data_IF_583343439037
#
_entry.id   IF_583343439037
#
_cell.length_a   1.000
_cell.length_b   1.000
_cell.length_c   1.000
_cell.angle_alpha   90.00
_cell.angle_beta   90.00
_cell.angle_gamma   90.00
#
_symmetry.space_group_name_H-M   'P 1'
#
loop_
_entity.id
_entity.type
_entity.pdbx_description
1 polymer ?
#
# COMPACT_ATOMS: atom_id res chain seq x y z
N UNK A 1 -23.15 -0.88 12.79
CA UNK A 1 -23.16 -0.09 11.71
C UNK A 1 -22.17 -0.50 11.26
N UNK A 2 -21.27 -0.51 9.75
CA UNK A 2 -19.89 -0.33 9.57
C UNK A 2 -19.90 1.09 9.78
N UNK A 3 -18.63 1.52 10.34
CA UNK A 3 -18.19 3.43 10.15
C UNK A 3 -17.87 3.19 8.62
N UNK A 4 -18.00 4.72 7.86
CA UNK A 4 -17.55 4.53 6.89
C UNK A 4 -17.07 5.64 7.09
N UNK A 5 -15.79 6.05 6.28
CA UNK A 5 -14.76 7.46 6.59
C UNK A 5 -14.98 7.62 4.88
N UNK A 6 -14.91 9.19 4.54
CA UNK A 6 -14.89 9.79 3.96
C UNK A 6 -12.97 10.54 3.40
N UNK A 7 -12.68 9.98 2.65
CA UNK A 7 -11.16 11.19 2.38
C UNK A 7 -11.22 11.74 0.78
N UNK A 8 -10.42 12.58 1.43
CA UNK A 8 -10.15 13.71 0.20
C UNK A 8 -8.84 13.65 -0.03
N UNK A 9 -8.20 13.76 -0.83
CA UNK A 9 -6.37 14.43 -0.78
C UNK A 9 -5.93 14.30 -2.63
N UNK A 10 -4.52 14.64 -2.56
CA UNK A 10 -3.77 14.23 -4.03
C UNK A 10 -3.30 12.86 -3.47
N UNK A 11 -2.84 12.66 -5.09
CA UNK A 11 -1.78 11.24 -5.28
C UNK A 11 -0.91 11.42 -6.28
N UNK A 12 0.34 11.36 -6.00
CA UNK A 12 1.67 11.92 -6.75
C UNK A 12 1.74 10.12 -7.65
N UNK A 13 2.07 11.10 -8.99
CA UNK A 13 2.92 9.87 -9.80
C UNK A 13 4.08 10.46 -10.28
N UNK A 14 5.50 10.08 -10.49
CA UNK A 14 6.28 10.26 -11.48
C UNK A 14 5.93 11.07 -12.87
N UNK A 15 6.17 11.81 -13.78
CA UNK A 15 5.98 12.84 -14.86
C UNK A 15 6.53 11.65 -15.74
N UNK A 16 7.78 10.86 -15.91
CA UNK A 16 7.87 10.08 -16.88
C UNK A 16 7.28 8.28 -16.87
N UNK A 17 6.97 7.75 -16.07
CA UNK A 17 5.98 7.09 -15.78
C UNK A 17 4.30 7.20 -16.50
N UNK A 18 4.12 8.89 -16.10
CA UNK A 18 2.77 9.43 -16.57
C UNK A 18 3.13 9.65 -18.20
N UNK A 19 3.87 9.87 -18.85
CA UNK A 19 4.45 10.43 -19.93
C UNK A 19 4.43 8.91 -20.50
N UNK A 20 5.02 7.76 -20.09
CA UNK A 20 5.13 6.34 -20.92
C UNK A 20 3.67 5.90 -21.04
N UNK A 21 2.96 5.90 -19.78
CA UNK A 21 1.35 5.74 -20.04
C UNK A 21 0.60 6.34 -20.27
N UNK A 22 0.67 7.37 -20.84
CA UNK A 22 -0.64 8.42 -20.44
C UNK A 22 -1.82 8.31 -21.19
N UNK A 23 -2.03 7.30 -21.54
CA UNK A 23 -3.12 6.89 -22.62
C UNK A 23 -3.88 6.33 -21.29
N UNK A 24 -3.37 5.28 -20.93
CA UNK A 24 -3.99 4.50 -19.15
C UNK A 24 -4.53 5.30 -18.58
N UNK A 25 -3.34 6.15 -18.20
CA UNK A 25 -3.66 7.07 -16.76
C UNK A 25 -5.13 8.08 -17.24
N UNK A 26 -4.57 8.73 -18.35
CA UNK A 26 -6.05 9.60 -18.33
C UNK A 26 -7.44 9.13 -18.60
N UNK A 27 -7.28 7.56 -19.16
CA UNK A 27 -8.62 7.09 -19.58
C UNK A 27 -8.76 6.48 -17.73
N UNK A 28 -7.99 5.17 -16.71
CA UNK A 28 -8.16 5.75 -15.95
C UNK A 28 -9.02 7.03 -14.63
N UNK A 29 -8.61 7.85 -14.56
CA UNK A 29 -8.84 9.22 -14.28
C UNK A 29 -10.42 9.98 -14.63
N UNK A 30 -10.28 9.76 -16.40
CA UNK A 30 -11.64 9.92 -16.95
C UNK A 30 -12.82 9.06 -16.10
N UNK A 31 -12.35 7.60 -16.15
CA UNK A 31 -13.50 6.85 -15.43
C UNK A 31 -14.31 7.15 -14.83
N UNK A 32 -13.96 8.07 -13.35
CA UNK A 32 -14.01 8.35 -12.06
C UNK A 32 -15.10 9.95 -12.48
N UNK A 33 -14.36 10.12 -13.67
CA UNK A 33 -15.11 11.53 -13.94
C UNK A 33 -16.62 11.41 -14.37
N UNK A 34 -16.50 10.47 -15.23
CA UNK A 34 -17.85 10.23 -16.27
C UNK A 34 -18.70 8.75 -15.92
N UNK A 35 -18.11 8.51 -14.77
CA UNK A 35 -19.43 7.30 -14.05
C UNK A 35 -20.36 7.64 -12.66
N UNK A 36 -21.80 7.34 -13.10
CA UNK A 36 -22.32 7.70 -12.11
C UNK A 36 -22.23 6.95 -10.70
N UNK A 37 -20.82 6.14 -10.60
CA UNK A 37 -20.96 5.08 -9.47
C UNK A 37 -20.59 5.66 -7.86
N UNK A 38 -20.85 7.03 -7.78
CA UNK A 38 -20.74 7.56 -6.13
C UNK A 38 -21.42 6.99 -5.40
N UNK A 39 -21.27 6.23 -4.85
CA UNK A 39 -21.45 5.77 -3.51
C UNK A 39 -22.04 4.37 -3.06
N UNK A 40 -21.56 3.24 -4.28
CA UNK A 40 -22.31 2.04 -4.20
C UNK A 40 -21.57 1.38 -3.58
N UNK A 41 -19.91 1.58 -3.75
CA UNK A 41 -18.76 1.00 -3.05
C UNK A 41 -17.42 1.43 -2.24
N UNK A 42 -16.22 0.79 -1.26
CA UNK A 42 -15.41 1.57 -0.77
C UNK A 42 -14.47 1.52 -1.81
N UNK A 43 -13.64 2.72 -2.12
CA UNK A 43 -12.93 3.04 -2.71
C UNK A 43 -13.08 4.54 -3.32
N UNK A 44 -12.16 4.97 -4.67
CA UNK A 44 -12.34 5.96 -4.99
C UNK A 44 -13.38 6.37 -6.06
N UNK A 45 -14.11 7.14 -5.65
CA UNK A 45 -15.15 8.42 -6.23
C UNK A 45 -15.19 9.05 -6.72
N UNK A 46 -14.03 9.67 -7.36
CA UNK A 46 -13.21 10.60 -8.02
C UNK A 46 -11.96 10.91 -7.95
N UNK A 47 -11.68 11.40 -9.30
CA UNK A 47 -10.53 11.75 -9.67
C UNK A 47 -10.18 12.42 -10.76
N UNK A 48 -9.29 13.81 -10.64
CA UNK A 48 -8.90 14.91 -11.32
C UNK A 48 -7.32 14.99 -11.74
N UNK A 49 -6.93 15.19 -12.62
CA UNK A 49 -5.71 15.54 -12.91
C UNK A 49 -5.56 17.22 -12.42
N UNK A 50 -4.84 18.14 -11.42
CA UNK A 50 -4.90 19.23 -11.05
C UNK A 50 -3.65 19.81 -11.70
N UNK A 51 -2.62 18.96 -11.55
CA UNK A 51 -1.34 19.90 -12.02
C UNK A 51 -0.45 18.89 -12.70
N UNK A 52 0.45 19.53 -13.53
CA UNK A 52 1.78 18.59 -14.24
C UNK A 52 2.75 19.17 -13.92
N UNK A 53 3.88 19.25 -13.01
CA UNK A 53 5.16 20.11 -12.98
C UNK A 53 6.10 19.19 -14.01
N UNK A 54 7.08 19.55 -13.39
CA UNK A 54 8.60 18.60 -14.60
C UNK A 54 8.96 17.82 -14.29
N UNK A 55 8.69 17.25 -12.38
CA UNK A 55 9.07 15.90 -12.54
C UNK A 55 7.64 14.67 -11.69
N UNK A 56 6.74 15.48 -11.74
CA UNK A 56 5.59 15.09 -11.24
C UNK A 56 4.10 15.12 -11.57
N UNK A 57 2.90 13.78 -11.70
CA UNK A 57 1.48 14.48 -11.82
C UNK A 57 0.84 14.63 -10.51
N UNK A 58 -0.26 15.45 -10.35
CA UNK A 58 -0.51 15.88 -9.48
C UNK A 58 -2.50 15.85 -9.95
N UNK A 59 -2.81 14.31 -9.18
CA UNK A 59 -4.14 13.97 -9.04
C UNK A 59 -5.03 14.08 -8.11
N UNK A 60 -5.92 14.89 -8.18
CA UNK A 60 -7.25 14.77 -6.68
C UNK A 60 -7.74 14.05 -6.94
N UNK A 61 -8.07 13.22 -5.62
CA UNK A 61 -9.05 12.23 -5.34
C UNK A 61 -10.14 12.71 -3.93
N UNK A 62 -11.31 11.74 -4.59
CA UNK A 62 -11.73 11.53 -3.23
C UNK A 62 -12.54 10.02 -3.13
N UNK A 63 -12.85 10.06 -2.11
CA UNK A 63 -13.08 8.38 -1.66
C UNK A 63 -14.16 8.51 -0.29
N UNK A 64 -14.16 7.18 -0.59
CA UNK A 64 -15.01 6.09 0.81
C UNK A 64 -14.36 5.04 1.01
N UNK A 65 -14.16 5.47 2.74
CA UNK A 65 -13.31 3.85 3.36
C UNK A 65 -14.61 2.83 4.08
N UNK A 66 -13.94 1.78 4.19
CA UNK A 66 -14.54 0.82 4.95
C UNK A 66 -13.90 1.27 6.06
N UNK A 67 -14.52 1.60 7.28
CA UNK A 67 -14.18 1.80 8.71
C UNK A 67 -13.03 2.79 8.41
N UNK A 68 -12.41 2.98 7.65
CA UNK A 68 -11.26 3.85 7.71
C UNK A 68 -11.03 4.15 6.21
N UNK A 69 -9.64 5.34 5.97
CA UNK A 69 -9.50 5.17 4.40
C UNK A 69 -8.28 4.33 4.24
N UNK A 70 -7.18 4.06 5.41
CA UNK A 70 -6.35 3.21 5.36
C UNK A 70 -6.53 2.04 5.35
N UNK A 71 -7.71 1.14 5.95
CA UNK A 71 -8.22 -0.17 5.30
C UNK A 71 -8.50 -0.63 4.02
N UNK A 72 -8.74 0.86 3.01
CA UNK A 72 -9.62 0.93 1.91
C UNK A 72 -7.81 0.88 0.60
N UNK A 73 -7.09 1.25 1.18
CA UNK A 73 -6.06 1.67 0.61
C UNK A 73 -5.30 0.18 0.00
N UNK A 74 -5.53 -0.89 0.67
CA UNK A 74 -5.00 -1.80 0.20
C UNK A 74 -5.85 -2.38 -1.26
N UNK A 75 -7.11 -2.20 -1.54
CA UNK A 75 -7.91 -2.30 -2.14
C UNK A 75 -8.25 -1.65 -3.77
N UNK A 76 -7.69 -0.13 -3.55
CA UNK A 76 -7.50 0.54 -4.52
C UNK A 76 -7.43 0.53 -5.90
N UNK A 77 -5.85 -0.07 -5.65
CA UNK A 77 -5.13 -0.70 -6.96
C UNK A 77 -5.75 -2.12 -7.13
N UNK A 78 -6.06 -2.87 -6.50
CA UNK A 78 -6.74 -4.50 -6.86
C UNK A 78 -7.24 -5.11 -5.32
N UNK A 79 -8.54 -5.80 -6.24
CA UNK A 79 -8.62 -7.26 -5.40
C UNK A 79 -9.92 -7.40 -6.62
N UNK A 80 -10.19 -8.90 -6.92
CA UNK A 80 -11.01 -9.14 -7.33
C UNK A 80 -12.20 -9.28 -6.60
N UNK A 81 -12.08 -8.97 -5.45
CA UNK A 81 -12.58 -9.29 -4.21
C UNK A 81 -13.85 -8.26 -4.15
N UNK A 82 -13.39 -7.37 -4.69
CA UNK A 82 -15.00 -5.92 -5.02
C UNK A 82 -14.98 -5.90 -6.47
N UNK A 83 -15.51 -6.99 -7.21
CA UNK A 83 -15.54 -6.93 -8.59
C UNK A 83 -17.00 -5.44 -8.47
N UNK A 84 -17.12 -4.88 -7.63
CA UNK A 84 -18.45 -4.25 -8.29
C UNK A 84 -18.16 -2.63 -8.42
N UNK A 85 -16.37 -2.70 -8.38
CA UNK A 85 -15.74 -1.34 -8.77
C UNK A 85 -15.18 -1.63 -10.02
N UNK A 86 -16.12 -1.96 -11.07
CA UNK A 86 -15.56 -2.08 -12.56
C UNK A 86 -14.47 -0.63 -13.19
N UNK A 87 -13.36 -0.26 -12.55
CA UNK A 87 -12.74 0.20 -13.76
C UNK A 87 -11.52 -0.58 -14.64
N UNK A 88 -12.14 -0.67 -15.89
CA UNK A 88 -11.35 -1.56 -16.73
C UNK A 88 -9.82 -0.87 -16.90
N UNK A 89 -9.43 -0.09 -16.35
CA UNK A 89 -7.92 -0.11 -16.33
C UNK A 89 -7.27 0.27 -15.22
N UNK A 90 -8.16 -0.30 -14.02
CA UNK A 90 -7.45 -0.34 -12.40
C UNK A 90 -6.44 -2.05 -12.38
N UNK A 91 -6.64 -3.17 -12.81
CA UNK A 91 -5.66 -4.14 -13.07
C UNK A 91 -4.69 -3.47 -13.91
N UNK A 92 -4.88 -2.76 -15.14
CA UNK A 92 -3.49 -3.05 -16.17
C UNK A 92 -2.76 -1.96 -15.62
N UNK A 93 -3.35 -0.93 -14.87
CA UNK A 93 -2.55 0.44 -14.04
C UNK A 93 -1.92 -0.19 -12.90
N UNK A 94 -1.99 -1.06 -12.30
CA UNK A 94 -1.62 -2.05 -11.08
C UNK A 94 -0.35 -2.63 -11.31
N UNK A 95 -0.52 -3.34 -12.58
CA UNK A 95 0.54 -4.24 -13.36
C UNK A 95 1.64 -3.20 -13.67
N UNK A 96 1.45 -2.24 -14.99
CA UNK A 96 2.44 -0.93 -14.98
C UNK A 96 2.67 -0.32 -13.85
N UNK A 97 2.63 -0.03 -12.56
CA UNK A 97 3.38 0.31 -11.20
C UNK A 97 3.72 -0.74 -10.94
N UNK A 98 3.59 -2.12 -10.89
CA UNK A 98 4.23 -3.12 -10.56
C UNK A 98 5.82 -3.66 -11.51
N UNK A 99 5.06 -3.54 -12.45
CA UNK A 99 6.84 -3.98 -13.38
C UNK A 99 7.84 -2.62 -13.22
N UNK A 100 7.66 -1.27 -13.01
CA UNK A 100 8.11 -0.30 -13.49
C UNK A 100 8.39 0.56 -11.74
N UNK A 101 8.23 -0.61 -10.71
CA UNK A 101 8.11 -0.60 -9.37
C UNK A 101 7.66 1.31 -9.13
N UNK A 102 6.63 1.53 -9.43
CA UNK A 102 6.65 3.12 -9.60
C UNK A 102 5.54 2.78 -8.18
N UNK A 103 6.30 4.25 -7.19
CA UNK A 103 5.60 4.08 -5.88
C UNK A 103 4.12 5.50 -6.47
N UNK A 104 2.77 5.52 -5.37
CA UNK A 104 2.01 5.58 -5.47
C UNK A 104 2.12 7.00 -4.30
N UNK A 105 2.83 8.31 -3.90
CA UNK A 105 2.79 9.17 -3.02
C UNK A 105 0.88 9.19 -2.66
N UNK A 106 0.33 9.42 -1.78
CA UNK A 106 -0.89 10.16 -1.31
C UNK A 106 -0.62 11.32 -0.06
N UNK A 107 -1.33 12.30 -0.37
CA UNK A 107 -1.55 13.41 1.16
C UNK A 107 -3.07 13.25 1.18
N UNK A 108 -3.89 12.67 1.89
CA UNK A 108 -5.11 12.86 2.75
C UNK A 108 -5.47 13.09 3.76
N UNK A 109 -6.88 13.91 3.59
CA UNK A 109 -7.10 14.37 5.18
C UNK A 109 -8.25 12.56 5.34
N UNK A 110 -8.83 12.31 6.51
CA UNK A 110 -10.09 10.95 6.45
C UNK A 110 -10.83 11.66 7.57
N UNK A 111 -11.91 11.65 7.34
CA UNK A 111 -12.95 11.84 7.55
C UNK A 111 -14.15 11.00 8.40
N UNK A 112 -13.81 10.35 9.97
CA UNK A 112 -14.59 8.97 10.17
C UNK A 112 -15.66 9.76 10.84
N UNK A 113 -17.32 9.63 10.50
CA UNK A 113 -18.16 9.77 11.35
C UNK A 113 -18.56 8.87 12.69
N UNK A 114 -17.96 9.32 14.08
CA UNK A 114 -18.37 9.17 14.90
C UNK A 114 -16.91 8.97 15.97
N UNK A 115 -15.95 9.97 15.16
CA UNK A 115 -14.58 10.09 15.92
C UNK A 115 -14.68 11.34 15.65
N UNK A 116 -14.70 12.08 16.16
CA UNK A 116 -14.59 13.98 15.63
C UNK A 116 -13.00 14.14 15.53
N UNK A 117 -12.37 13.30 14.31
CA UNK A 117 -11.08 13.44 14.08
C UNK A 117 -10.84 13.40 12.78
N UNK A 118 -10.12 14.50 12.15
CA UNK A 118 -9.53 14.77 11.40
C UNK A 118 -8.10 14.12 10.97
N UNK A 119 -7.97 13.42 10.14
CA UNK A 119 -6.40 12.74 10.45
C UNK A 119 -5.91 12.99 8.75
N UNK A 120 -4.90 14.06 9.22
CA UNK A 120 -4.05 14.23 7.95
C UNK A 120 -3.03 13.36 7.86
N UNK A 121 -2.76 12.41 6.82
CA UNK A 121 -1.92 11.25 6.55
C UNK A 121 -1.27 11.61 4.84
N UNK A 122 0.17 11.11 5.31
CA UNK A 122 1.05 10.79 3.85
C UNK A 122 1.23 9.63 4.27
N UNK A 123 1.43 8.85 3.01
CA UNK A 123 1.49 7.25 2.75
C UNK A 123 2.31 7.15 1.33
N UNK A 124 3.04 6.13 1.33
CA UNK A 124 3.93 5.93 -0.25
C UNK A 124 3.31 4.48 -0.32
N UNK A 125 2.18 4.33 -1.74
CA UNK A 125 1.82 2.89 -1.59
C UNK A 125 2.91 2.34 -3.20
N UNK A 126 3.39 1.03 -2.43
CA UNK A 126 3.56 -0.22 -3.38
C UNK A 126 2.56 -0.73 -3.96
N UNK A 127 2.92 -1.00 -5.13
CA UNK A 127 2.18 -2.35 -5.71
C UNK A 127 3.23 -3.62 -5.38
N UNK A 128 2.37 -4.46 -4.93
CA UNK A 128 2.93 -6.12 -4.93
C UNK A 128 2.69 -6.85 -6.24
N UNK A 129 2.54 -8.08 -5.97
CA UNK A 129 2.40 -9.46 -7.11
C UNK A 129 1.66 -10.93 -6.43
N UNK A 130 0.93 -10.74 -5.68
CA UNK A 130 0.98 -12.09 -4.69
C UNK A 130 -0.15 -13.12 -5.66
N UNK A 131 0.30 -14.49 -6.14
CA UNK A 131 -0.26 -14.92 -7.02
C UNK A 131 -1.40 -14.85 -8.18
N UNK A 132 -0.44 -14.03 -9.09
CA UNK A 132 -0.98 -13.41 -10.21
C UNK A 132 -2.01 -12.11 -10.12
N UNK A 133 -2.13 -11.63 -8.45
CA UNK A 133 -3.15 -10.40 -8.04
C UNK A 133 -2.11 -9.32 -8.23
N UNK A 134 -2.47 -8.49 -8.01
CA UNK A 134 -1.78 -7.04 -8.10
C UNK A 134 -2.26 -6.67 -6.68
N UNK A 135 -1.15 -6.37 -5.90
CA UNK A 135 -1.75 -5.30 -4.36
C UNK A 135 -1.17 -4.12 -3.95
N UNK A 136 -1.53 -3.47 -3.36
CA UNK A 136 -1.12 -2.42 -2.49
C UNK A 136 -1.06 -2.45 -0.96
N UNK A 137 0.44 -2.22 -0.73
CA UNK A 137 -0.02 -2.37 1.19
C UNK A 137 1.14 -1.18 1.73
N UNK A 138 0.97 -0.66 2.74
CA UNK A 138 2.00 -0.28 3.73
C UNK A 138 3.12 -1.21 3.52
N UNK A 139 4.37 -0.34 4.16
CA UNK A 139 5.71 -1.26 4.28
C UNK A 139 6.70 -0.48 4.17
N UNK A 140 8.08 -1.19 4.40
CA UNK A 140 9.02 -1.11 4.73
C UNK A 140 10.43 -1.22 3.62
N UNK A 141 11.40 -0.78 3.21
CA UNK A 141 12.77 -0.57 2.28
C UNK A 141 13.62 -0.84 3.06
N UNK A 142 14.45 -1.69 2.81
CA UNK A 142 16.18 -1.86 3.49
C UNK A 142 17.06 -0.51 2.70
N UNK A 143 16.96 -0.36 1.73
CA UNK A 143 17.56 0.78 0.95
C UNK A 143 17.14 2.71 1.27
N UNK A 144 16.27 2.59 1.84
CA UNK A 144 16.13 3.44 2.86
C UNK A 144 16.21 3.77 3.80
N UNK A 145 16.58 4.73 4.26
CA UNK A 145 17.25 4.94 5.89
C UNK A 145 16.34 5.08 7.33
N UNK A 146 15.27 6.18 6.20
CA UNK A 146 14.33 6.16 7.40
C UNK A 146 13.07 5.25 7.62
N UNK A 147 12.81 4.05 6.49
CA UNK A 147 11.98 3.24 6.66
C UNK A 147 12.45 2.15 7.17
N UNK A 148 14.37 2.20 7.43
CA UNK A 148 14.88 1.04 8.00
C UNK A 148 14.76 1.15 9.79
N UNK A 149 14.50 2.70 10.22
CA UNK A 149 14.44 3.36 11.48
C UNK A 149 12.95 3.03 11.78
N UNK A 150 12.17 2.94 10.99
CA UNK A 150 10.78 2.81 11.65
C UNK A 150 10.36 1.23 11.83
N UNK A 151 11.07 0.44 10.75
CA UNK A 151 11.09 -0.88 10.58
C UNK A 151 11.51 -1.43 12.33
N UNK A 152 12.63 -0.33 12.68
CA UNK A 152 13.38 -1.47 13.71
C UNK A 152 12.54 -1.25 15.28
N UNK A 153 12.07 -0.30 14.96
CA UNK A 153 11.20 0.25 16.06
C UNK A 153 9.85 -0.76 16.44
N UNK A 154 8.95 -0.88 14.98
CA UNK A 154 8.07 -1.95 14.54
C UNK A 154 8.60 -3.15 15.15
N UNK A 155 9.80 -3.76 14.93
CA UNK A 155 10.49 -5.19 14.67
C UNK A 155 11.12 -5.02 16.12
N UNK A 156 11.15 -4.16 17.03
CA UNK A 156 11.11 -4.10 18.43
C UNK A 156 9.69 -4.42 19.35
N UNK A 157 8.82 -3.67 19.23
CA UNK A 157 7.30 -3.84 19.31
C UNK A 157 6.97 -5.73 18.99
N UNK A 158 6.74 -5.70 18.16
CA UNK A 158 6.34 -7.30 17.59
C UNK A 158 7.04 -8.36 18.07
N UNK A 159 8.93 -7.82 18.21
CA UNK A 159 9.30 -8.85 19.45
C UNK A 159 9.09 -9.05 20.55
N UNK A 160 8.54 -8.02 21.25
CA UNK A 160 8.55 -8.11 22.97
C UNK A 160 6.71 -8.58 23.21
N UNK A 161 6.12 -8.23 22.02
CA UNK A 161 4.26 -9.16 22.19
C UNK A 161 4.34 -10.71 21.32
N UNK A 162 5.56 -10.92 20.98
CA UNK A 162 5.11 -11.90 20.24
C UNK A 162 6.80 -12.99 20.91
N UNK A 163 7.69 -12.49 22.08
CA UNK A 163 8.36 -13.42 22.64
C UNK A 163 8.12 -14.73 23.11
N UNK A 164 7.17 -15.13 23.24
CA UNK A 164 7.00 -16.86 23.80
C UNK A 164 7.24 -17.62 22.40
N UNK A 165 6.91 -17.21 21.34
CA UNK A 165 6.86 -17.90 19.76
C UNK A 165 8.14 -17.51 19.09
N UNK A 166 8.76 -16.41 19.28
CA UNK A 166 9.88 -16.82 18.44
C UNK A 166 11.15 -17.50 19.06
N UNK A 167 11.84 -18.40 18.22
CA UNK A 167 13.06 -19.18 18.82
C UNK A 167 14.31 -18.26 19.01
N UNK A 168 14.07 -17.36 18.61
CA UNK A 168 15.50 -16.51 18.86
C UNK A 168 14.92 -15.56 20.20
N UNK A 169 15.80 -15.76 21.39
CA UNK A 169 15.85 -14.73 22.55
C UNK A 169 16.62 -13.88 22.62
N UNK A 170 17.04 -13.78 22.02
CA UNK A 170 18.04 -12.74 21.68
C UNK A 170 17.42 -11.20 20.72
N UNK A 171 16.57 -10.38 20.89
CA UNK A 171 16.07 -9.27 19.72
C UNK A 171 17.35 -8.99 18.81
N UNK A 172 19.21 -8.75 19.31
CA UNK A 172 19.61 -8.32 18.35
C UNK A 172 19.62 -9.60 17.50
N UNK A 173 20.07 -10.88 17.23
CA UNK A 173 19.76 -11.48 16.57
C UNK A 173 18.46 -12.05 15.61
N UNK A 174 17.35 -11.55 16.46
CA UNK A 174 16.00 -12.36 15.62
C UNK A 174 16.33 -10.72 14.71
N UNK A 175 16.17 -9.54 14.86
CA UNK A 175 16.41 -8.45 14.19
C UNK A 175 17.46 -8.59 12.63
N UNK A 176 18.36 -9.18 12.67
CA UNK A 176 19.46 -9.64 12.00
C UNK A 176 19.13 -10.23 10.60
N UNK A 177 18.24 -11.29 11.63
CA UNK A 177 17.82 -12.49 10.98
C UNK A 177 16.20 -12.08 9.54
N UNK A 178 15.72 -10.88 10.86
CA UNK A 178 14.22 -11.15 9.85
C UNK A 178 15.43 -9.78 8.83
N UNK A 179 15.92 -8.73 8.88
CA UNK A 179 16.75 -7.81 7.78
C UNK A 179 17.35 -8.63 6.74
N UNK A 180 17.94 -10.34 7.14
CA UNK A 180 18.46 -11.09 6.06
C UNK A 180 17.38 -11.24 4.94
N UNK A 181 16.72 -12.36 5.89
CA UNK A 181 15.25 -12.48 5.44
C UNK A 181 14.63 -11.90 4.12
N UNK A 182 13.85 -10.34 4.76
CA UNK A 182 13.81 -9.75 3.92
C UNK A 182 14.90 -9.19 2.29
N UNK A 183 16.41 -9.01 3.12
CA UNK A 183 17.14 -8.99 2.02
C UNK A 183 17.40 -10.22 0.58
N UNK A 184 17.25 -11.14 1.10
CA UNK A 184 17.89 -12.75 0.42
C UNK A 184 16.23 -13.13 -0.56
N UNK A 185 14.91 -12.97 0.39
CA UNK A 185 14.02 -13.54 -0.27
C UNK A 185 13.68 -12.95 -1.17
N UNK A 186 13.13 -13.64 -2.55
CA UNK A 186 13.29 -12.90 -3.74
C UNK A 186 11.53 -12.37 -3.80
N UNK A 187 10.55 -13.16 -2.91
CA UNK A 187 9.44 -11.89 -3.25
C UNK A 187 9.69 -10.94 -2.45
N UNK A 188 10.29 -10.65 -1.25
CA UNK A 188 10.46 -9.55 -0.65
C UNK A 188 11.03 -8.47 -1.44
N UNK A 189 12.20 -8.58 -1.97
CA UNK A 189 12.67 -8.30 -3.34
C UNK A 189 13.64 -6.78 -2.34
N UNK A 190 14.19 -6.95 -0.97
CA UNK A 190 14.74 -5.52 -0.07
C UNK A 190 13.62 -4.87 0.26
N UNK A 191 12.23 -5.14 0.80
CA UNK A 191 11.28 -4.99 1.30
C UNK A 191 10.44 -6.04 2.09
N UNK A 192 9.55 -5.01 2.96
CA UNK A 192 8.20 -6.08 3.86
C UNK A 192 7.52 -5.47 3.84
N UNK A 193 6.10 -6.07 3.54
CA UNK A 193 4.93 -5.02 4.02
C UNK A 193 4.14 -5.43 5.41
N UNK A 194 3.52 -4.16 6.35
CA UNK A 194 3.31 -4.43 7.47
C UNK A 194 1.99 -5.53 8.08
N UNK A 195 1.14 -6.11 6.81
CA UNK A 195 0.64 -7.16 6.63
C UNK A 195 1.32 -8.72 7.55
N UNK A 196 2.24 -8.48 6.76
CA UNK A 196 3.36 -10.03 7.16
C UNK A 196 3.60 -9.91 8.48
N UNK A 197 3.61 -8.85 9.40
CA UNK A 197 4.33 -8.66 10.82
C UNK A 197 2.41 -8.67 11.38
N UNK A 198 1.56 -8.40 10.81
CA UNK A 198 0.31 -8.70 11.64
C UNK A 198 0.20 -10.37 11.57
N UNK A 199 0.62 -11.15 11.14
CA UNK A 199 0.31 -12.42 11.62
C UNK A 199 1.62 -13.21 11.52
N UNK A 200 2.15 -13.40 13.24
CA UNK A 200 3.00 -12.86 14.43
C UNK A 200 3.86 -15.17 13.27
N UNK A 201 2.77 -15.85 13.34
CA UNK A 201 2.95 -17.38 13.28
C UNK A 201 3.73 -17.36 11.86
N UNK A 202 2.73 -16.67 10.97
CA UNK A 202 2.66 -17.26 9.51
C UNK A 202 4.26 -16.06 8.94
N UNK A 203 4.35 -15.29 9.65
CA UNK A 203 5.75 -14.16 9.33
C UNK A 203 6.93 -15.24 9.90
N UNK A 204 6.80 -15.55 11.10
CA UNK A 204 7.90 -16.37 11.78
C UNK A 204 8.40 -17.70 10.86
N UNK A 205 7.03 -18.66 10.24
CA UNK A 205 7.54 -20.03 9.90
C UNK A 205 7.84 -19.57 8.01
N UNK A 206 7.54 -18.35 7.50
CA UNK A 206 8.07 -17.97 6.15
C UNK A 206 9.72 -17.48 6.50
N UNK A 207 9.99 -16.73 7.71
CA UNK A 207 11.39 -16.05 7.86
C UNK A 207 12.28 -17.72 8.02
N UNK A 208 11.63 -18.59 9.26
CA UNK A 208 12.63 -19.62 9.29
C UNK A 208 13.53 -20.06 8.06
N UNK A 209 12.14 -20.80 7.42
CA UNK A 209 11.72 -21.52 5.73
C UNK A 209 12.76 -21.18 5.00
N UNK A 210 12.99 -19.55 5.01
CA UNK A 210 13.44 -18.90 3.75
C UNK A 210 14.99 -19.01 4.17
N UNK A 211 15.23 -18.75 5.04
CA UNK A 211 16.48 -18.57 6.02
C UNK A 211 17.16 -20.35 6.23
N UNK A 212 16.52 -21.41 6.04
CA UNK A 212 17.29 -22.55 5.99
C UNK A 212 17.00 -22.88 4.45
N UNK A 213 17.22 -22.22 3.64
CA UNK A 213 17.69 -22.29 2.24
C UNK A 213 18.42 -21.42 1.53
N UNK A 214 19.01 -20.95 2.43
CA UNK A 214 19.97 -19.54 2.13
C UNK A 214 21.55 -20.71 2.60
#
# INVERSE_FOLDING_TARGET
MANMSTATGKMYLEREFYEQHKNLVNKWVKFYQESNHIGEWYGLTYLAIEEKTEDELIIEFAGIGRWSWEDTLEWMFASEDFESQFNPYKAKLAEKLYKENQEVLMEYVDYEPGCEILVEREVTLRVNKHKNKYEVEEGYRLDNKEEVKALQVVLKDFYKENEEMITEKNYREFKKDVLVYIKQDRELNGGICLFRLEDPGMFLEDMEDSLKIA
#
